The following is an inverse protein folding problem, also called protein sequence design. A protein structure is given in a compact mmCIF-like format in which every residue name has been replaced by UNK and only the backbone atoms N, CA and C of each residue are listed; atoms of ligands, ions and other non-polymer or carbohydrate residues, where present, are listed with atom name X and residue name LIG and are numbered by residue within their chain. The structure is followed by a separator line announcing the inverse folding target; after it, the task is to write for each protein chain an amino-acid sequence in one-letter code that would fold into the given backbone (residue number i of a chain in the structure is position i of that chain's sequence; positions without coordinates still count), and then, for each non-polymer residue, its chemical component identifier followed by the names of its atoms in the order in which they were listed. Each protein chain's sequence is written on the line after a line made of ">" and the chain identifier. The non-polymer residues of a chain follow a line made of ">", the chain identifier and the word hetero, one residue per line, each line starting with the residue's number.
data_IF_280976675504
#
_entry.id   IF_280976675504
#
_cell.length_a   1.000
_cell.length_b   1.000
_cell.length_c   1.000
_cell.angle_alpha   90.00
_cell.angle_beta   90.00
_cell.angle_gamma   90.00
#
_symmetry.space_group_name_H-M   'P 1'
#
loop_
_entity.id
_entity.type
_entity.pdbx_description
1 polymer ?
#
# COMPACT_ATOMS: atom_id res chain seq x y z
N UNK A 1 33.14 2.73 7.59
CA UNK A 1 32.44 2.46 6.29
C UNK A 1 31.20 3.38 6.37
N UNK A 2 30.84 4.31 5.49
CA UNK A 2 29.85 5.47 5.89
C UNK A 2 28.31 5.10 5.86
N UNK A 3 28.39 5.82 6.06
CA UNK A 3 26.21 6.11 5.94
C UNK A 3 25.29 7.01 7.24
N UNK A 4 25.47 8.63 6.21
CA UNK A 4 24.66 9.73 7.36
C UNK A 4 23.77 9.47 6.95
N UNK A 5 22.85 9.72 8.63
CA UNK A 5 21.69 9.33 8.54
C UNK A 5 20.84 11.14 7.91
N UNK A 6 19.99 10.56 7.19
CA UNK A 6 18.67 11.32 6.79
C UNK A 6 17.85 10.06 6.59
N UNK A 7 16.56 10.32 6.99
CA UNK A 7 16.04 9.17 7.11
C UNK A 7 14.76 9.40 5.68
N UNK A 8 14.46 8.35 5.32
CA UNK A 8 14.10 7.81 4.03
C UNK A 8 13.69 8.99 2.97
N UNK A 9 13.11 10.15 3.19
CA UNK A 9 12.58 11.27 2.13
C UNK A 9 11.47 10.63 1.60
N UNK A 10 10.78 9.40 2.09
CA UNK A 10 9.67 9.06 0.94
C UNK A 10 8.77 8.62 1.75
N UNK A 11 7.22 8.45 0.92
CA UNK A 11 6.10 8.53 1.51
C UNK A 11 5.56 7.05 1.18
N UNK A 12 5.16 6.22 2.57
CA UNK A 12 4.29 5.13 1.94
C UNK A 12 3.02 5.20 1.10
N UNK A 13 2.84 4.14 0.11
CA UNK A 13 1.64 4.54 -0.28
C UNK A 13 0.50 3.50 0.66
N UNK A 14 -0.89 3.93 0.95
CA UNK A 14 -1.65 3.40 1.67
C UNK A 14 -1.95 2.48 1.21
N UNK A 15 -1.91 1.97 -0.10
CA UNK A 15 -2.94 0.90 -0.80
C UNK A 15 -1.98 -0.07 -1.56
N UNK A 16 -0.92 0.16 -1.43
CA UNK A 16 0.68 -1.75 -2.12
C UNK A 16 1.64 -1.29 -0.99
N UNK A 17 1.62 -0.06 -0.10
CA UNK A 17 2.76 0.03 1.01
C UNK A 17 3.70 -0.22 1.00
N UNK A 18 3.83 0.27 -0.92
CA UNK A 18 5.44 0.95 -1.07
C UNK A 18 6.43 2.09 -0.71
N UNK A 19 7.02 2.35 -0.76
CA UNK A 19 7.63 3.25 -0.70
C UNK A 19 7.95 4.61 -2.19
N UNK A 20 7.18 5.71 -1.76
CA UNK A 20 7.74 6.94 -3.14
C UNK A 20 7.95 8.11 -2.37
N UNK A 21 9.07 9.12 -3.47
CA UNK A 21 9.11 10.18 -3.58
C UNK A 21 7.59 11.22 -3.08
N UNK A 22 7.86 11.90 -2.47
CA UNK A 22 6.72 12.85 -1.95
C UNK A 22 6.12 13.46 -3.31
N UNK A 23 6.80 14.24 -4.01
CA UNK A 23 6.48 14.73 -5.11
C UNK A 23 5.92 13.74 -6.18
N UNK A 24 6.08 12.27 -6.10
CA UNK A 24 5.51 11.24 -7.11
C UNK A 24 4.28 10.30 -6.55
N UNK A 25 4.10 10.45 -5.36
CA UNK A 25 3.19 9.65 -4.65
C UNK A 25 1.83 10.21 -4.78
N UNK A 26 1.38 11.34 -5.02
CA UNK A 26 -0.17 11.59 -5.52
C UNK A 26 -0.16 11.48 -6.41
N UNK A 27 0.26 11.00 -7.93
CA UNK A 27 0.81 9.96 -9.57
C UNK A 27 0.34 8.81 -8.81
N UNK A 28 1.12 8.55 -8.09
CA UNK A 28 0.95 6.46 -8.12
C UNK A 28 -0.32 6.37 -7.33
N UNK A 29 -0.39 7.23 -6.11
CA UNK A 29 -2.00 6.71 -5.74
C UNK A 29 -3.16 6.48 -6.28
N UNK A 30 -3.13 7.40 -7.72
CA UNK A 30 -4.11 7.34 -8.16
C UNK A 30 -4.09 6.37 -9.20
N UNK A 31 -3.05 5.96 -9.62
CA UNK A 31 -2.63 4.79 -10.98
C UNK A 31 -2.93 3.51 -9.75
N UNK A 32 -2.74 3.29 -8.65
CA UNK A 32 -2.86 2.79 -7.57
C UNK A 32 -4.43 2.09 -7.20
N UNK A 33 -4.75 2.58 -6.70
CA UNK A 33 -6.13 2.95 -6.95
C UNK A 33 -6.65 2.71 -8.20
N UNK A 34 -6.81 2.48 -9.27
CA UNK A 34 -7.36 2.29 -10.62
C UNK A 34 -7.01 0.48 -10.77
N UNK A 35 -5.74 0.58 -10.23
CA UNK A 35 -5.16 -1.01 -10.08
C UNK A 35 -5.67 -2.06 -9.30
N UNK A 36 -6.07 -1.74 -7.96
CA UNK A 36 -6.75 -2.03 -6.82
C UNK A 36 -8.55 -2.01 -7.15
N UNK A 37 -9.29 -1.41 -7.89
CA UNK A 37 -10.42 -1.40 -8.30
C UNK A 37 -10.59 -2.56 -9.74
N UNK A 38 -9.71 -2.51 -10.67
CA UNK A 38 -9.78 -3.47 -11.59
C UNK A 38 -9.32 -4.97 -11.16
N UNK A 39 -9.10 -5.20 -10.29
CA UNK A 39 -8.30 -5.93 -9.22
C UNK A 39 -9.22 -7.11 -8.70
N UNK A 40 -9.91 -5.98 -7.87
CA UNK A 40 -10.97 -6.01 -7.18
C UNK A 40 -12.57 -6.64 -8.00
N UNK A 41 -13.14 -5.92 -8.95
CA UNK A 41 -13.72 -5.89 -10.19
C UNK A 41 -13.46 -7.88 -10.80
N UNK A 42 -12.56 -8.16 -10.80
CA UNK A 42 -12.24 -9.41 -11.18
C UNK A 42 -12.61 -10.39 -10.56
N UNK A 43 -12.83 -10.12 -8.92
CA UNK A 43 -13.56 -11.08 -8.03
C UNK A 43 -14.41 -10.90 -8.17
N UNK A 44 -15.18 -12.49 -7.13
CA UNK A 44 -16.66 -12.16 -6.86
C UNK A 44 -16.94 -11.00 -6.50
N UNK A 45 -18.49 -10.77 -6.77
CA UNK A 45 -19.22 -9.13 -6.01
C UNK A 45 -18.87 -10.14 -4.35
N UNK A 46 -18.78 -10.72 -3.71
CA UNK A 46 -18.86 -11.42 -2.24
C UNK A 46 -17.18 -10.67 -1.58
N UNK A 47 -16.58 -11.07 -2.46
CA UNK A 47 -14.80 -11.20 -2.32
C UNK A 47 -14.36 -10.29 -2.46
N UNK A 48 -15.13 -8.96 -3.45
CA UNK A 48 -13.96 -7.65 -3.41
C UNK A 48 -14.64 -6.61 -2.36
N UNK A 49 -13.73 -6.09 -2.21
CA UNK A 49 -13.21 -5.03 -0.93
C UNK A 49 -13.14 -3.95 -1.41
N UNK A 50 -13.62 -3.02 -0.53
CA UNK A 50 -13.70 -1.09 -1.31
C UNK A 50 -12.12 -1.04 -1.20
N UNK A 51 -12.64 0.26 -1.85
CA UNK A 51 -10.74 0.90 -1.40
C UNK A 51 -10.35 1.29 -0.29
N UNK A 52 -8.85 1.16 0.28
CA UNK A 52 -8.66 1.28 1.50
C UNK A 52 -8.41 2.89 1.56
N UNK A 53 -9.25 3.17 3.03
CA UNK A 53 -9.17 4.62 3.19
C UNK A 53 -8.04 5.41 3.45
N UNK A 54 -7.75 6.60 2.96
CA UNK A 54 -6.58 7.31 3.17
C UNK A 54 -6.52 7.18 4.74
N UNK A 55 -5.18 7.23 5.43
CA UNK A 55 -5.07 7.37 7.01
C UNK A 55 -5.19 8.90 7.02
N UNK A 56 -5.79 9.48 7.97
CA UNK A 56 -5.82 10.90 8.46
C UNK A 56 -5.07 10.73 9.66
N UNK A 57 -4.40 11.69 9.25
CA UNK A 57 -3.13 12.45 9.92
C UNK A 57 -3.20 13.46 10.14
N UNK A 58 -2.79 13.92 12.06
CA UNK A 58 -3.16 15.27 13.18
C UNK A 58 -2.49 15.84 11.77
N UNK A 59 -2.55 17.40 12.01
CA UNK A 59 -2.25 18.35 11.34
C UNK A 59 -0.73 18.86 12.43
N UNK A 60 0.73 18.40 11.54
CA UNK A 60 1.88 17.90 12.22
C UNK A 60 2.87 17.32 12.60
N UNK A 61 1.77 16.16 12.02
CA UNK A 61 2.60 15.16 11.98
C UNK A 61 3.84 14.54 11.47
N UNK A 62 4.94 14.12 11.89
CA UNK A 62 6.19 13.79 11.13
C UNK A 62 5.69 12.96 10.22
N UNK A 63 6.76 13.07 9.09
CA UNK A 63 6.78 11.98 8.08
C UNK A 63 7.21 10.60 8.65
N UNK A 64 7.32 10.04 9.63
CA UNK A 64 7.21 8.64 10.14
C UNK A 64 6.04 8.23 10.59
N UNK A 65 5.76 8.93 11.27
CA UNK A 65 4.12 8.74 11.75
C UNK A 65 3.42 8.80 10.19
N UNK A 66 3.19 9.41 9.64
CA UNK A 66 2.42 9.26 8.45
C UNK A 66 3.03 8.09 7.41
N UNK A 67 3.94 7.43 7.86
CA UNK A 67 4.10 6.42 6.48
C UNK A 67 3.59 5.52 7.53
N UNK A 68 3.79 5.60 8.78
CA UNK A 68 3.33 4.42 9.64
C UNK A 68 1.67 3.90 9.41
N UNK A 69 1.10 5.32 9.64
CA UNK A 69 -0.61 5.05 9.43
C UNK A 69 -0.61 4.60 7.73
N UNK A 70 0.45 4.67 7.03
CA UNK A 70 -0.21 4.60 5.85
C UNK A 70 -0.24 2.80 5.76
N UNK A 71 1.30 2.19 6.51
CA UNK A 71 1.56 1.15 6.58
C UNK A 71 0.44 0.16 7.37
N UNK A 72 -0.35 0.59 8.52
CA UNK A 72 -1.07 0.28 9.26
C UNK A 72 -2.76 -0.13 8.36
N UNK A 73 -2.98 0.93 7.77
CA UNK A 73 -4.04 0.64 6.09
C UNK A 73 -3.89 -0.31 5.90
N UNK A 74 -2.62 -0.22 5.08
CA UNK A 74 -2.15 -1.20 3.98
C UNK A 74 -2.37 -2.73 4.46
N UNK A 75 -1.61 -2.56 5.67
CA UNK A 75 -1.87 -4.05 6.15
C UNK A 75 -3.14 -4.79 7.16
N UNK A 76 -4.38 -3.81 7.35
CA UNK A 76 -5.26 -4.09 7.52
C UNK A 76 -6.11 -4.15 6.54
N UNK A 77 -6.02 -3.08 5.45
CA UNK A 77 -7.26 -2.99 4.50
C UNK A 77 -7.18 -3.63 3.43
N UNK A 78 -5.79 -3.58 2.92
CA UNK A 78 -5.15 -3.55 1.11
C UNK A 78 -3.90 -4.96 1.28
N UNK A 79 -3.79 -5.62 1.97
CA UNK A 79 -2.61 -6.59 2.39
C UNK A 79 -3.71 -7.66 1.28
N UNK A 80 -2.95 -8.19 0.30
CA UNK A 80 -2.45 -8.68 -0.54
C UNK A 80 -2.55 -10.45 -0.22
N UNK A 81 -3.88 -11.25 -0.50
CA UNK A 81 -4.00 -12.49 -0.36
C UNK A 81 -4.27 -13.76 -1.46
N UNK A 82 -3.63 -14.90 -1.49
CA UNK A 82 -3.12 -15.64 -2.33
C UNK A 82 -4.90 -16.31 -2.04
N UNK A 83 -5.42 -16.35 -3.20
CA UNK A 83 -6.81 -16.82 -3.23
C UNK A 83 -6.89 -18.78 -3.22
N UNK A 84 -5.43 -19.38 -3.09
CA UNK A 84 -5.51 -20.60 -3.82
C UNK A 84 -4.92 -21.05 -1.99
N UNK A 85 -3.95 -20.57 -1.37
CA UNK A 85 -3.38 -21.01 0.04
C UNK A 85 -3.70 -19.60 1.05
N UNK A 86 -4.49 -18.82 0.83
CA UNK A 86 -4.76 -17.75 2.04
C UNK A 86 -3.55 -17.17 2.66
N UNK A 87 -2.53 -17.35 2.06
CA UNK A 87 -1.25 -16.43 2.95
C UNK A 87 -1.22 -14.95 2.25
N UNK A 88 -1.17 -14.38 3.46
CA UNK A 88 -1.21 -12.40 2.80
C UNK A 88 0.07 -12.26 2.71
N UNK A 89 0.50 -11.09 1.71
CA UNK A 89 1.85 -10.87 0.93
C UNK A 89 1.53 -9.45 1.57
N UNK A 90 3.16 -8.58 1.28
CA UNK A 90 2.73 -6.91 1.61
C UNK A 90 2.74 -6.40 0.24
N UNK A 91 2.79 -7.02 -0.70
CA UNK A 91 2.50 -6.04 -1.78
C UNK A 91 2.16 -7.26 -3.12
N UNK A 92 0.91 -6.84 -4.10
CA UNK A 92 0.48 -7.53 -5.09
C UNK A 92 1.76 -8.31 -6.07
N UNK A 93 3.12 -7.81 -6.07
CA UNK A 93 4.35 -8.31 -6.79
C UNK A 93 4.53 -9.59 -6.40
N UNK A 94 4.50 -9.54 -4.90
CA UNK A 94 5.32 -10.52 -3.97
C UNK A 94 3.86 -11.66 -3.95
N UNK A 95 2.72 -11.13 -4.25
CA UNK A 95 2.07 -12.30 -4.55
C UNK A 95 1.92 -13.13 -6.10
N UNK A 96 1.89 -11.98 -6.93
CA UNK A 96 2.07 -12.55 -8.33
C UNK A 96 3.43 -13.47 -8.39
N UNK A 97 4.69 -13.26 -7.74
CA UNK A 97 5.65 -14.43 -7.23
C UNK A 97 5.27 -15.25 -6.66
N UNK A 98 4.40 -15.00 -5.96
CA UNK A 98 4.25 -16.66 -5.07
C UNK A 98 2.93 -17.68 -6.26
N UNK A 99 2.32 -16.85 -7.14
CA UNK A 99 0.93 -17.62 -8.06
C UNK A 99 1.65 -18.38 -8.91
N UNK A 100 3.04 -17.96 -9.26
CA UNK A 100 3.56 -18.65 -10.58
C UNK A 100 4.19 -19.49 -10.16
#
# INVERSE_FOLDING_TARGET
>A
RGGGGGGPRTVVCYICGREFGRSSIGIHEKQCARKWEEAEAQKPPHERKPLPQRPEVQEGATREERNEAARAVHEEQAKAHCPGCGRSFKDEDTLRRHMR
#
